data_IF_377528095565
#
_entry.id   IF_377528095565
#
_cell.length_a   1.000
_cell.length_b   1.000
_cell.length_c   1.000
_cell.angle_alpha   90.00
_cell.angle_beta   90.00
_cell.angle_gamma   90.00
#
_symmetry.space_group_name_H-M   'P 1'
#
loop_
_entity.id
_entity.type
_entity.pdbx_description
1 polymer ?
#
# COMPACT_ATOMS: atom_id res chain seq x y z
N UNK A 1 -36.38 -14.63 -16.70
CA UNK A 1 -35.80 -15.22 -15.33
C UNK A 1 -34.19 -14.66 -16.09
N UNK A 2 -33.91 -13.14 -15.38
CA UNK A 2 -32.29 -12.67 -16.12
C UNK A 2 -31.12 -13.53 -15.94
N UNK A 3 -30.42 -13.96 -17.06
CA UNK A 3 -29.12 -15.01 -16.05
C UNK A 3 -28.58 -14.20 -15.93
N UNK A 4 -27.98 -15.33 -14.33
CA UNK A 4 -27.52 -14.31 -13.28
C UNK A 4 -25.53 -13.56 -14.03
N UNK A 5 -25.65 -12.68 -13.12
CA UNK A 5 -24.40 -12.45 -13.75
C UNK A 5 -22.75 -12.98 -13.84
N UNK A 6 -22.77 -13.21 -14.64
CA UNK A 6 -21.36 -13.95 -15.00
C UNK A 6 -20.33 -13.59 -14.53
N UNK A 7 -19.50 -13.99 -12.81
CA UNK A 7 -18.56 -13.63 -12.54
C UNK A 7 -17.30 -13.57 -13.06
N UNK A 8 -16.25 -12.54 -13.04
CA UNK A 8 -15.08 -12.77 -14.04
C UNK A 8 -14.11 -13.23 -12.99
N UNK A 9 -13.71 -14.25 -13.45
CA UNK A 9 -12.54 -15.02 -12.12
C UNK A 9 -11.09 -15.21 -13.26
N UNK A 10 -10.62 -14.36 -14.02
CA UNK A 10 -9.82 -13.94 -14.79
C UNK A 10 -8.82 -13.83 -14.06
N UNK A 11 -7.36 -13.95 -14.31
CA UNK A 11 -6.10 -13.62 -13.19
C UNK A 11 -5.85 -12.08 -13.03
N UNK A 12 -5.75 -11.80 -11.96
CA UNK A 12 -5.27 -10.20 -11.91
C UNK A 12 -3.97 -10.03 -12.38
N UNK A 13 -3.92 -9.50 -13.66
CA UNK A 13 -2.59 -9.09 -14.35
C UNK A 13 -1.81 -7.31 -14.10
N UNK A 14 -0.95 -7.29 -13.28
CA UNK A 14 -0.31 -6.14 -13.75
C UNK A 14 0.31 -5.98 -15.14
N UNK A 15 -0.19 -4.73 -15.49
CA UNK A 15 0.93 -4.21 -17.12
C UNK A 15 2.44 -3.92 -16.73
N UNK A 16 2.83 -5.29 -16.60
CA UNK A 16 4.44 -5.13 -16.07
C UNK A 16 4.72 -5.82 -17.55
N UNK A 17 5.51 -5.86 -18.37
CA UNK A 17 6.52 -6.51 -19.26
C UNK A 17 8.29 -6.62 -18.83
N UNK A 18 8.21 -7.67 -18.28
CA UNK A 18 9.30 -8.02 -17.30
C UNK A 18 10.17 -8.64 -18.69
N UNK A 19 9.90 -8.71 -19.86
CA UNK A 19 11.47 -9.20 -20.71
C UNK A 19 12.09 -7.50 -21.52
N UNK A 20 11.24 -6.07 -20.74
CA UNK A 20 12.03 -5.14 -21.10
C UNK A 20 13.00 -4.78 -19.81
N UNK A 21 12.59 -5.39 -18.52
CA UNK A 21 13.46 -4.90 -17.64
C UNK A 21 15.09 -5.42 -18.64
N UNK A 22 15.87 -4.68 -18.14
CA UNK A 22 17.52 -4.42 -18.72
C UNK A 22 17.99 -5.44 -17.61
N UNK A 23 18.28 -6.27 -18.04
CA UNK A 23 18.83 -7.67 -16.44
C UNK A 23 20.61 -7.87 -17.13
N UNK A 24 20.59 -7.27 -18.08
CA UNK A 24 22.29 -7.42 -18.67
C UNK A 24 23.59 -7.44 -17.81
N UNK A 25 24.27 -7.93 -17.50
CA UNK A 25 25.30 -7.57 -16.10
C UNK A 25 24.90 -7.13 -14.72
N UNK A 26 23.70 -7.94 -14.45
CA UNK A 26 23.01 -7.92 -13.15
C UNK A 26 22.37 -9.34 -12.89
N UNK A 27 23.34 -10.10 -12.46
CA UNK A 27 22.83 -11.52 -11.26
C UNK A 27 21.55 -10.92 -10.75
N UNK A 28 21.63 -10.76 -9.69
CA UNK A 28 20.72 -10.69 -8.84
C UNK A 28 19.17 -10.11 -9.63
N UNK A 29 19.09 -8.68 -10.45
CA UNK A 29 18.11 -8.30 -10.99
C UNK A 29 17.46 -9.53 -12.05
N UNK A 30 18.41 -10.61 -12.49
CA UNK A 30 17.91 -11.19 -13.16
C UNK A 30 17.62 -12.29 -12.86
N UNK A 31 17.59 -12.81 -11.78
CA UNK A 31 17.27 -13.70 -10.62
C UNK A 31 15.28 -13.22 -10.22
N UNK A 32 15.63 -11.81 -9.52
CA UNK A 32 14.37 -11.36 -9.43
C UNK A 32 13.58 -11.26 -10.49
N UNK A 33 13.86 -10.99 -11.49
CA UNK A 33 12.99 -10.92 -12.71
C UNK A 33 12.28 -12.08 -13.01
N UNK A 34 13.27 -13.23 -13.44
CA UNK A 34 12.87 -14.45 -13.43
C UNK A 34 11.91 -15.11 -12.02
N UNK A 35 12.17 -14.86 -11.08
CA UNK A 35 11.25 -15.03 -9.69
C UNK A 35 9.96 -13.95 -10.12
N UNK A 36 9.89 -12.90 -10.51
CA UNK A 36 8.73 -12.70 -10.51
C UNK A 36 7.49 -13.06 -11.84
N UNK A 37 8.28 -12.74 -12.58
CA UNK A 37 7.87 -13.24 -14.03
C UNK A 37 7.05 -14.61 -14.08
N UNK A 38 7.84 -15.56 -13.09
CA UNK A 38 7.30 -16.99 -12.84
C UNK A 38 5.76 -17.06 -12.14
N UNK A 39 5.44 -16.15 -11.07
CA UNK A 39 4.77 -16.22 -10.26
C UNK A 39 2.76 -16.36 -10.94
N UNK A 40 2.73 -16.85 -10.75
CA UNK A 40 0.92 -16.90 -10.93
C UNK A 40 0.17 -15.99 -10.11
N UNK A 41 -0.32 -14.83 -10.80
CA UNK A 41 -1.36 -13.79 -9.80
C UNK A 41 -2.39 -14.51 -9.62
N UNK A 42 -3.74 -14.11 -8.39
CA UNK A 42 -4.63 -14.44 -8.12
C UNK A 42 -5.65 -13.86 -8.81
N UNK A 43 -6.62 -15.19 -8.50
CA UNK A 43 -7.74 -15.09 -9.92
C UNK A 43 -8.48 -13.74 -9.02
N UNK A 44 -9.06 -13.02 -9.99
CA UNK A 44 -10.64 -12.50 -9.83
C UNK A 44 -11.87 -13.34 -8.86
N UNK A 45 -12.60 -12.08 -8.79
CA UNK A 45 -13.75 -12.42 -7.83
C UNK A 45 -14.79 -11.86 -7.69
N UNK A 46 -16.00 -12.51 -7.30
CA UNK A 46 -17.29 -11.38 -7.32
C UNK A 46 -17.13 -9.78 -6.34
N UNK A 47 -16.37 -10.21 -5.88
CA UNK A 47 -16.31 -8.72 -4.82
C UNK A 47 -14.77 -7.44 -6.20
N UNK A 48 -14.21 -8.04 -7.28
CA UNK A 48 -13.40 -7.64 -7.83
C UNK A 48 -13.89 -6.49 -8.27
N UNK A 49 -13.85 -5.12 -7.71
CA UNK A 49 -14.04 -3.89 -8.56
C UNK A 49 -15.37 -3.40 -7.72
N UNK A 50 -15.98 -4.06 -6.61
CA UNK A 50 -17.24 -3.54 -5.79
C UNK A 50 -17.07 -2.06 -5.72
N UNK A 51 -15.37 -1.57 -5.45
CA UNK A 51 -15.69 -0.25 -4.86
C UNK A 51 -14.94 0.75 -5.99
N UNK A 52 -15.25 0.42 -7.47
CA UNK A 52 -14.62 1.21 -8.40
C UNK A 52 -15.47 2.47 -8.53
N UNK A 53 -14.20 3.52 -8.35
CA UNK A 53 -15.08 4.79 -8.35
C UNK A 53 -15.34 5.52 -6.89
N UNK A 54 -14.93 4.18 -6.01
CA UNK A 54 -14.81 5.00 -4.87
C UNK A 54 -13.96 5.61 -4.01
N UNK A 55 -13.94 7.00 -2.69
CA UNK A 55 -12.42 7.05 -2.66
C UNK A 55 -12.18 6.37 -1.74
N UNK A 56 -11.04 6.16 -1.31
CA UNK A 56 -10.08 4.81 -0.37
C UNK A 56 -9.80 6.86 0.53
N UNK A 57 -9.96 5.72 2.17
CA UNK A 57 -9.42 6.41 2.73
C UNK A 57 -8.30 5.64 3.76
N UNK A 58 -6.97 5.55 3.97
CA UNK A 58 -6.96 4.67 4.59
C UNK A 58 -5.77 5.77 5.82
N UNK A 59 -6.15 4.80 7.20
CA UNK A 59 -5.85 5.69 8.43
C UNK A 59 -4.97 5.03 9.19
N UNK A 60 -3.92 5.14 9.61
CA UNK A 60 -3.24 4.67 10.25
C UNK A 60 -3.30 5.30 11.84
N UNK A 61 -3.90 4.44 12.23
CA UNK A 61 -4.12 4.88 13.91
C UNK A 61 -2.99 4.57 15.02
N UNK A 62 -2.03 4.94 14.77
CA UNK A 62 -0.92 4.81 15.81
C UNK A 62 -0.76 5.08 16.84
N UNK A 63 -0.19 3.90 17.48
CA UNK A 63 -0.53 4.06 19.30
C UNK A 63 -1.99 3.53 19.77
N UNK A 64 -2.75 3.45 18.50
CA UNK A 64 -4.37 3.13 19.62
C UNK A 64 -4.40 1.73 19.47
N UNK A 65 -4.90 1.74 20.75
CA UNK A 65 -5.38 -0.03 21.71
C UNK A 65 -6.58 0.12 21.00
N UNK A 66 -6.72 -1.26 20.97
CA UNK A 66 -7.89 -2.55 20.46
C UNK A 66 -8.26 -2.53 21.68
N UNK A 67 -8.20 -2.41 22.95
CA UNK A 67 -9.10 -2.16 24.20
C UNK A 67 -9.50 -0.94 24.46
N UNK A 68 -9.53 0.21 23.40
CA UNK A 68 -9.93 1.41 23.61
C UNK A 68 -11.36 1.60 22.51
N UNK A 69 -11.19 0.69 21.89
CA UNK A 69 -12.29 0.69 20.64
C UNK A 69 -13.94 0.51 21.24
N UNK A 70 -14.23 0.27 22.30
CA UNK A 70 -15.47 0.66 23.25
C UNK A 70 -15.76 2.11 23.48
N UNK A 71 -14.99 2.79 23.19
CA UNK A 71 -14.30 3.99 23.93
C UNK A 71 -14.83 4.93 22.83
N UNK A 72 -14.92 4.30 21.49
CA UNK A 72 -14.97 5.07 20.24
C UNK A 72 -16.09 4.76 19.37
N UNK A 73 -16.96 5.67 19.40
CA UNK A 73 -18.48 4.85 18.98
C UNK A 73 -18.13 4.72 17.28
N UNK A 74 -17.57 5.56 16.61
CA UNK A 74 -17.41 5.93 15.28
C UNK A 74 -16.37 4.74 14.80
N UNK A 75 -15.28 4.02 15.68
CA UNK A 75 -14.54 2.82 14.79
C UNK A 75 -15.11 1.97 15.35
N UNK A 76 -15.90 1.35 16.72
CA UNK A 76 -17.01 0.46 16.84
C UNK A 76 -17.92 0.23 16.10
N UNK A 77 -18.55 1.37 15.43
CA UNK A 77 -18.99 0.88 14.44
C UNK A 77 -19.05 0.64 12.94
N UNK A 78 -17.66 1.09 12.14
CA UNK A 78 -16.67 0.69 11.47
C UNK A 78 -16.40 -0.50 11.58
N UNK A 79 -16.08 -0.97 12.93
CA UNK A 79 -15.30 -2.51 13.02
C UNK A 79 -16.71 -3.39 13.28
N UNK A 80 -17.94 -3.05 13.43
CA UNK A 80 -19.35 -3.82 13.36
C UNK A 80 -19.81 -3.99 12.47
N UNK A 81 -19.74 -3.00 11.42
CA UNK A 81 -20.79 -2.87 10.33
C UNK A 81 -20.01 -3.13 9.20
N UNK A 82 -18.45 -3.10 9.11
CA UNK A 82 -17.39 -3.29 7.93
C UNK A 82 -16.86 -4.52 7.81
N UNK A 83 -15.85 -4.84 7.09
CA UNK A 83 -14.96 -5.96 6.98
C UNK A 83 -14.19 -5.69 8.46
N UNK A 84 -14.34 -6.28 9.29
CA UNK A 84 -13.11 -6.97 10.50
C UNK A 84 -12.39 -8.24 10.51
N UNK A 85 -11.26 -7.76 10.17
CA UNK A 85 -10.01 -8.54 10.17
C UNK A 85 -9.33 -8.96 11.33
N UNK A 86 -10.32 -10.37 12.14
CA UNK A 86 -9.83 -10.86 13.33
C UNK A 86 -8.63 -11.58 13.47
N UNK A 87 -7.88 -11.68 12.11
CA UNK A 87 -6.66 -12.15 12.48
C UNK A 87 -5.42 -11.18 11.82
N UNK A 88 -5.64 -9.90 11.86
CA UNK A 88 -4.97 -9.50 11.20
C UNK A 88 -3.48 -8.92 12.58
N UNK A 89 -2.34 -9.41 12.02
CA UNK A 89 -1.12 -9.13 12.79
C UNK A 89 -0.33 -7.56 12.60
N UNK A 90 -0.12 -6.80 13.56
CA UNK A 90 1.18 -6.23 13.09
C UNK A 90 2.43 -7.06 12.93
N UNK A 91 3.07 -6.88 11.92
CA UNK A 91 4.02 -7.84 11.74
C UNK A 91 5.69 -6.39 12.38
N UNK A 92 6.41 -6.82 13.52
CA UNK A 92 7.42 -6.23 13.88
C UNK A 92 8.57 -6.51 13.05
N UNK A 93 9.22 -4.99 12.59
CA UNK A 93 10.72 -4.55 12.64
C UNK A 93 11.22 -3.87 13.52
N UNK A 94 12.84 -3.51 12.81
CA UNK A 94 13.48 -2.99 13.04
C UNK A 94 13.17 -1.28 13.40
N UNK A 95 12.53 -0.78 12.61
CA UNK A 95 12.39 0.63 12.35
C UNK A 95 10.72 0.68 12.49
N UNK A 96 10.09 -0.10 13.61
CA UNK A 96 8.43 0.24 13.99
C UNK A 96 7.54 0.37 12.99
N UNK A 97 7.47 1.72 13.84
CA UNK A 97 5.91 2.46 12.46
C UNK A 97 6.45 2.86 10.70
N UNK A 98 8.15 3.37 10.92
CA UNK A 98 7.74 3.52 9.54
C UNK A 98 8.43 2.27 8.96
N UNK A 99 8.22 1.03 9.19
CA UNK A 99 8.28 -0.05 8.92
C UNK A 99 7.06 -0.79 8.33
N UNK A 100 6.18 -0.66 9.40
CA UNK A 100 4.77 -0.36 8.98
C UNK A 100 4.38 0.11 8.16
N UNK A 101 4.58 1.32 7.94
CA UNK A 101 3.76 2.78 6.90
C UNK A 101 4.48 2.18 5.87
N UNK A 102 5.99 1.23 5.69
CA UNK A 102 6.58 1.25 4.38
C UNK A 102 5.75 -0.20 3.63
N UNK A 103 5.82 -0.86 4.85
CA UNK A 103 4.93 -2.44 4.34
C UNK A 103 2.98 -2.22 3.88
N UNK A 104 2.51 -1.42 4.44
CA UNK A 104 1.05 -0.97 4.44
C UNK A 104 1.06 -0.33 2.83
N UNK A 105 2.05 0.50 2.50
CA UNK A 105 1.84 1.50 1.25
C UNK A 105 2.31 0.64 0.16
N UNK A 106 3.29 -0.22 0.38
CA UNK A 106 4.15 -0.92 -0.61
C UNK A 106 3.86 -1.48 -0.98
N UNK A 107 3.12 -2.73 -0.37
CA UNK A 107 3.08 -3.96 -0.15
C UNK A 107 4.19 -5.51 -0.21
N UNK A 108 5.40 -4.35 0.42
CA UNK A 108 6.49 -5.00 0.35
C UNK A 108 7.12 -5.23 1.74
N UNK A 109 8.04 -6.48 2.49
CA UNK A 109 8.39 -6.40 3.47
C UNK A 109 9.68 -5.81 3.44
N UNK A 110 9.92 -4.79 4.74
CA UNK A 110 11.04 -4.13 5.24
C UNK A 110 12.35 -4.79 4.78
N UNK A 111 12.98 -4.46 4.24
CA UNK A 111 14.44 -4.89 4.72
C UNK A 111 15.29 -4.84 5.87
N UNK A 112 15.64 -5.97 6.61
CA UNK A 112 16.68 -6.28 8.08
C UNK A 112 17.78 -5.41 7.89
N UNK A 113 17.84 -4.22 9.56
CA UNK A 113 19.28 -3.25 8.98
C UNK A 113 19.54 -2.19 8.59
N UNK A 114 17.96 -1.75 7.51
CA UNK A 114 17.70 -0.48 6.67
C UNK A 114 16.58 -0.12 7.15
N UNK A 115 16.99 1.16 7.18
CA UNK A 115 15.50 2.46 7.20
C UNK A 115 14.90 2.28 5.70
N UNK A 116 13.70 1.23 5.12
CA UNK A 116 13.54 0.93 3.97
C UNK A 116 12.66 2.03 3.08
N UNK A 117 12.07 2.63 4.18
CA UNK A 117 10.95 3.59 3.61
C UNK A 117 11.34 4.82 3.69
N UNK A 118 12.61 5.13 4.23
CA UNK A 118 13.56 6.59 3.95
C UNK A 118 14.30 5.90 2.68
N UNK A 119 15.09 5.33 2.40
CA UNK A 119 15.28 4.31 1.35
C UNK A 119 15.33 4.68 0.71
N UNK A 120 13.57 4.13 0.37
CA UNK A 120 12.58 3.99 -0.90
C UNK A 120 12.48 5.50 -1.54
N UNK A 121 12.90 6.63 -0.79
CA UNK A 121 12.51 7.82 -1.48
C UNK A 121 13.80 8.12 -3.00
N UNK A 122 14.35 7.36 -2.83
CA UNK A 122 15.86 7.21 -4.16
C UNK A 122 15.50 5.87 -5.41
N UNK A 123 14.67 5.21 -4.71
CA UNK A 123 14.39 4.46 -5.68
C UNK A 123 13.29 4.70 -6.52
N UNK A 124 12.94 4.52 -7.52
CA UNK A 124 12.07 3.94 -8.58
C UNK A 124 10.87 3.03 -7.68
N UNK A 125 9.56 3.81 -7.60
CA UNK A 125 8.57 3.02 -6.87
C UNK A 125 7.25 2.85 -7.60
N UNK A 126 6.75 2.41 -9.05
CA UNK A 126 5.86 2.41 -9.57
C UNK A 126 4.69 1.57 -9.35
N UNK A 127 4.80 0.97 -8.15
CA UNK A 127 3.55 -0.37 -8.01
C UNK A 127 3.31 0.26 -6.18
N UNK A 128 3.20 1.22 -5.60
CA UNK A 128 2.90 1.99 -4.46
C UNK A 128 1.25 2.06 -4.74
N UNK A 129 0.45 2.14 -3.62
CA UNK A 129 -0.49 2.34 -4.04
C UNK A 129 -0.91 3.78 -4.49
N UNK A 130 -0.15 4.69 -3.77
CA UNK A 130 -0.55 5.77 -4.57
C UNK A 130 -0.56 5.99 -6.36
N UNK A 131 0.43 5.16 -6.81
CA UNK A 131 0.93 5.55 -8.19
C UNK A 131 -0.25 4.71 -8.95
N UNK A 132 -0.49 3.04 -8.24
CA UNK A 132 -1.60 2.36 -8.99
C UNK A 132 -2.96 3.25 -8.82
N UNK A 133 -3.22 3.62 -8.22
CA UNK A 133 -4.15 4.40 -8.41
C UNK A 133 -4.44 5.83 -9.32
N UNK A 134 -3.29 6.65 -8.79
CA UNK A 134 -3.19 7.92 -10.33
C UNK A 134 -3.17 7.08 -11.40
N UNK A 135 -2.23 6.41 -12.10
CA UNK A 135 -2.84 5.40 -13.29
C UNK A 135 -4.35 5.23 -13.76
N UNK A 136 -5.34 5.02 -12.55
CA UNK A 136 -6.65 4.98 -12.85
C UNK A 136 -7.42 6.39 -12.62
N UNK A 137 -6.39 7.52 -12.61
CA UNK A 137 -7.13 8.70 -12.72
C UNK A 137 -7.44 9.31 -11.22
N UNK A 138 -7.32 8.80 -10.06
CA UNK A 138 -7.14 8.96 -8.94
C UNK A 138 -5.68 10.57 -8.29
N UNK A 139 -6.50 11.40 -7.31
CA UNK A 139 -5.71 12.18 -7.01
C UNK A 139 -5.22 11.65 -5.90
N UNK A 140 -3.76 11.48 -5.21
CA UNK A 140 -3.03 10.59 -4.02
C UNK A 140 -3.03 11.75 -3.31
N UNK A 141 -3.56 11.73 -1.98
CA UNK A 141 -2.79 12.81 -0.97
C UNK A 141 -2.67 11.82 0.69
N UNK A 142 -1.56 12.03 1.29
CA UNK A 142 -0.60 11.84 2.63
C UNK A 142 -1.03 13.37 3.59
N UNK A 143 -1.43 12.83 4.80
CA UNK A 143 -1.64 13.62 5.77
C UNK A 143 -0.81 12.99 6.85
N UNK A 144 -0.09 14.09 7.85
CA UNK A 144 0.66 13.59 8.91
C UNK A 144 0.49 14.61 9.82
N UNK A 145 0.14 14.45 11.70
CA UNK A 145 0.10 15.02 12.48
C UNK A 145 1.21 16.02 13.49
N UNK A 146 2.24 15.58 12.72
CA UNK A 146 3.77 15.95 13.24
C UNK A 146 4.24 16.84 12.36
N UNK A 147 5.67 17.37 12.92
CA UNK A 147 6.58 18.17 11.68
C UNK A 147 6.93 17.32 10.00
N UNK A 148 6.54 18.11 9.19
CA UNK A 148 6.74 17.56 7.72
C UNK A 148 7.88 16.86 7.41
N UNK A 149 9.30 17.15 8.20
CA UNK A 149 10.01 16.42 7.95
C UNK A 149 10.60 14.95 9.01
N UNK A 150 9.65 15.29 9.68
CA UNK A 150 9.71 13.68 10.50
C UNK A 150 9.23 12.86 9.58
N UNK A 151 10.78 11.45 9.97
CA UNK A 151 11.42 10.67 9.33
C UNK A 151 10.91 10.00 7.78
N UNK A 152 11.42 11.78 7.38
CA UNK A 152 11.91 11.68 6.50
C UNK A 152 10.81 11.62 5.61
N UNK A 153 9.81 12.15 5.86
CA UNK A 153 8.55 11.71 4.93
C UNK A 153 7.92 12.77 3.50
N UNK A 154 8.90 13.94 4.10
CA UNK A 154 8.36 14.51 2.93
C UNK A 154 9.14 14.04 1.53
N UNK A 155 9.99 13.48 1.86
CA UNK A 155 11.23 12.93 0.96
C UNK A 155 10.25 11.55 0.15
N UNK A 156 10.22 10.23 0.94
CA UNK A 156 9.47 8.98 0.85
C UNK A 156 8.00 9.34 0.40
N UNK A 157 6.90 10.39 0.93
CA UNK A 157 5.59 10.30 0.44
C UNK A 157 5.20 10.26 -0.88
N UNK A 158 6.18 11.75 -1.49
CA UNK A 158 6.17 12.17 -2.78
C UNK A 158 6.60 11.33 -3.81
N UNK A 159 7.70 10.66 -3.52
CA UNK A 159 8.36 9.38 -4.40
C UNK A 159 7.09 8.43 -4.29
N UNK A 160 6.72 7.74 -3.06
CA UNK A 160 5.24 6.78 -3.19
C UNK A 160 3.80 7.52 -4.08
N UNK A 161 4.16 8.59 -4.95
CA UNK A 161 2.77 9.07 -5.56
C UNK A 161 2.35 10.04 -4.58
N UNK A 162 2.10 10.63 -3.38
CA UNK A 162 1.27 11.00 -2.61
C UNK A 162 1.63 12.70 -2.74
N UNK A 163 0.78 13.94 -2.99
CA UNK A 163 0.85 15.43 -1.73
C UNK A 163 0.89 15.26 -0.91
N UNK A 164 1.86 14.94 -0.08
CA UNK A 164 2.08 15.16 1.20
C UNK A 164 1.99 16.66 1.43
N UNK A 165 1.36 16.46 3.08
CA UNK A 165 1.36 17.62 3.98
C UNK A 165 1.34 17.27 5.46
N UNK A 166 1.96 18.22 6.37
CA UNK A 166 1.85 18.20 7.67
C UNK A 166 2.31 19.48 8.60
N UNK A 167 2.23 19.54 9.33
CA UNK A 167 2.89 20.28 10.34
C UNK A 167 3.78 21.03 9.98
N UNK A 168 3.92 22.70 9.29
CA UNK A 168 4.74 23.30 8.29
C UNK A 168 4.86 23.24 6.93
N UNK A 169 3.57 22.60 6.86
CA UNK A 169 3.54 22.29 4.95
C UNK A 169 2.29 22.41 4.71
N UNK A 170 1.12 23.08 4.92
CA UNK A 170 0.25 22.77 4.75
C UNK A 170 -1.03 22.04 5.74
N UNK A 171 -1.36 21.92 6.53
CA UNK A 171 -1.51 21.42 7.32
C UNK A 171 -1.59 22.30 8.36
#
# INVERSE_FOLDING_TARGET
VLPEPVVDTSPNVLELDFDTVPTEGNDVLSELNAYFSSRTPTNKNEKTGMFKGCNLILITAESFSYLAIDLTPTLYKLQTEGFNFTNFYTPYWDVSTSDGEYAALTGTIPKPGTWSFRDSAENAMPLTMAQQLKRLGYSAYAYHDHTYTYYDRNLSHPNLGYVYRALGNGV
#
